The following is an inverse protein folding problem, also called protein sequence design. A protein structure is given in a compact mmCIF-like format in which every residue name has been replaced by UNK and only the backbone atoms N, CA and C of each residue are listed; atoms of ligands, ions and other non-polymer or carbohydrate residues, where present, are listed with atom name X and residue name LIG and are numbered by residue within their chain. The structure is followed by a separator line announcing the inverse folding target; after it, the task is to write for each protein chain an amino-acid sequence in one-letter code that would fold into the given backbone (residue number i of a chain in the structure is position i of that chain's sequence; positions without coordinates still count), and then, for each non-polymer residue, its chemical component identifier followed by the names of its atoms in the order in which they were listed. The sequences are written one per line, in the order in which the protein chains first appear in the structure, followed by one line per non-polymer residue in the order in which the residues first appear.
data_IF_902387772914
#
_entry.id   IF_902387772914
#
_cell.length_a   1.000
_cell.length_b   1.000
_cell.length_c   1.000
_cell.angle_alpha   90.00
_cell.angle_beta   90.00
_cell.angle_gamma   90.00
#
_symmetry.space_group_name_H-M   'P 1'
#
loop_
_entity.id
_entity.type
_entity.pdbx_description
1 polymer ?
#
# COMPACT_ATOMS: atom_id res chain seq x y z
N UNK A 1 14.12 27.29 21.44
CA UNK A 1 13.74 27.34 19.90
C UNK A 1 13.83 25.81 19.26
N UNK A 2 12.92 25.48 19.11
CA UNK A 2 12.89 24.45 18.10
C UNK A 2 13.26 24.87 16.32
N UNK A 3 13.99 24.93 15.77
CA UNK A 3 14.11 24.75 14.40
C UNK A 3 12.90 24.23 13.84
N UNK A 4 12.20 25.30 13.23
CA UNK A 4 11.08 24.58 12.35
C UNK A 4 12.14 24.66 10.56
N UNK A 5 11.40 23.32 10.11
CA UNK A 5 12.32 22.90 8.78
C UNK A 5 11.31 23.62 7.56
N UNK A 6 12.03 23.99 7.20
CA UNK A 6 11.66 24.45 5.83
C UNK A 6 10.64 23.58 4.61
N UNK A 7 9.27 23.67 3.83
CA UNK A 7 8.21 22.87 3.90
C UNK A 7 9.13 22.05 2.65
N UNK A 8 9.60 22.54 1.75
CA UNK A 8 10.49 21.36 0.76
C UNK A 8 11.33 20.18 1.57
N UNK A 9 11.93 20.60 2.52
CA UNK A 9 12.81 19.36 2.93
C UNK A 9 12.27 18.80 3.62
N UNK A 10 10.85 19.11 4.40
CA UNK A 10 9.92 18.07 5.07
C UNK A 10 9.42 17.66 4.18
N UNK A 11 9.03 17.68 2.88
CA UNK A 11 8.76 17.01 1.62
C UNK A 11 10.10 15.55 1.57
N UNK A 12 10.89 16.37 0.99
CA UNK A 12 11.75 15.38 1.48
C UNK A 12 12.38 13.96 2.12
N UNK A 13 12.10 14.86 3.21
CA UNK A 13 11.94 13.88 4.51
C UNK A 13 11.00 12.81 4.63
N UNK A 14 9.59 13.34 4.16
CA UNK A 14 8.66 12.35 4.01
C UNK A 14 8.75 11.66 2.92
N UNK A 15 9.11 11.90 1.53
CA UNK A 15 9.41 10.82 0.60
C UNK A 15 10.22 9.61 1.07
N UNK A 16 11.33 10.13 1.73
CA UNK A 16 12.54 9.22 2.58
C UNK A 16 12.47 8.72 3.76
N UNK A 17 11.45 8.83 4.21
CA UNK A 17 10.70 7.86 5.51
C UNK A 17 10.03 7.08 4.98
N UNK A 18 8.86 7.00 3.49
CA UNK A 18 8.28 6.46 3.12
C UNK A 18 9.37 5.29 2.48
N UNK A 19 10.19 5.85 1.70
CA UNK A 19 11.11 4.77 1.25
C UNK A 19 12.18 3.97 1.29
N UNK A 20 12.41 4.41 3.06
CA UNK A 20 13.85 3.95 3.83
C UNK A 20 12.78 2.69 4.85
N UNK A 21 11.43 3.54 5.40
CA UNK A 21 11.16 2.79 6.62
C UNK A 21 10.03 1.47 6.10
N UNK A 22 9.96 1.06 4.55
CA UNK A 22 9.01 0.36 3.59
C UNK A 22 9.47 -0.73 4.11
N UNK A 23 11.02 -1.23 4.14
CA UNK A 23 11.74 -2.69 3.81
C UNK A 23 11.72 -2.90 5.57
N UNK A 24 11.45 -1.73 6.42
CA UNK A 24 11.58 -2.34 7.80
C UNK A 24 10.54 -2.59 8.50
N UNK A 25 8.88 -2.05 8.02
CA UNK A 25 7.54 -2.69 8.46
C UNK A 25 7.52 -4.04 7.77
N UNK A 26 7.64 -4.58 6.40
CA UNK A 26 8.16 -5.55 5.68
C UNK A 26 8.89 -6.64 6.69
N UNK A 27 10.30 -6.21 7.04
CA UNK A 27 11.03 -7.00 7.83
C UNK A 27 10.35 -7.36 9.53
N UNK A 28 9.83 -6.40 10.00
CA UNK A 28 9.19 -6.27 11.65
C UNK A 28 7.55 -7.63 11.15
N UNK A 29 7.33 -7.52 10.02
CA UNK A 29 5.92 -8.57 9.69
C UNK A 29 6.78 -9.90 9.94
N UNK A 30 7.43 -9.75 8.69
CA UNK A 30 8.08 -11.09 8.59
C UNK A 30 8.48 -11.65 9.72
N UNK A 31 9.15 -11.23 10.66
CA UNK A 31 9.81 -11.54 12.25
C UNK A 31 8.84 -12.32 12.99
N UNK A 32 7.12 -11.51 12.58
CA UNK A 32 6.46 -11.23 13.87
C UNK A 32 5.30 -12.91 13.39
N UNK A 33 5.43 -13.05 11.83
CA UNK A 33 4.75 -14.03 11.60
C UNK A 33 5.15 -15.20 11.67
N UNK A 34 6.99 -15.70 11.69
CA UNK A 34 7.51 -16.66 12.15
C UNK A 34 7.18 -17.07 13.40
N UNK A 35 7.27 -15.93 14.61
CA UNK A 35 7.42 -15.91 15.87
C UNK A 35 6.45 -16.60 16.14
N UNK A 36 5.22 -16.02 16.23
CA UNK A 36 4.03 -17.02 15.59
C UNK A 36 3.55 -18.04 15.32
N UNK A 37 4.60 -18.58 14.24
CA UNK A 37 4.30 -19.82 13.68
C UNK A 37 5.37 -20.99 14.95
N UNK A 38 6.00 -20.09 15.68
CA UNK A 38 6.93 -20.73 16.52
C UNK A 38 8.16 -21.30 16.25
N UNK A 39 8.57 -20.34 15.32
CA UNK A 39 10.31 -20.30 14.82
C UNK A 39 10.67 -19.01 14.64
N UNK A 40 12.19 -19.35 15.08
CA UNK A 40 12.80 -18.00 15.07
C UNK A 40 12.53 -16.92 14.08
N UNK A 41 12.56 -17.42 12.87
CA UNK A 41 12.44 -16.17 11.94
C UNK A 41 13.55 -15.24 11.52
N UNK A 42 13.63 -14.87 10.51
CA UNK A 42 14.46 -13.80 9.68
C UNK A 42 14.67 -12.77 10.57
N UNK A 43 15.90 -12.19 10.37
CA UNK A 43 16.30 -10.68 10.91
C UNK A 43 15.08 -9.72 10.89
N UNK A 44 15.17 -8.65 11.24
CA UNK A 44 14.16 -7.40 11.00
C UNK A 44 14.60 -6.44 9.59
N UNK A 45 16.31 -6.76 9.71
CA UNK A 45 16.88 -6.06 9.10
C UNK A 45 17.26 -6.64 7.47
N UNK A 46 16.36 -8.52 7.46
CA UNK A 46 16.54 -9.38 6.21
C UNK A 46 16.14 -8.43 4.89
N UNK A 47 15.10 -7.55 4.76
CA UNK A 47 14.22 -6.98 3.73
C UNK A 47 15.40 -6.19 2.82
N UNK A 48 16.39 -5.06 3.35
CA UNK A 48 17.53 -4.49 3.62
C UNK A 48 18.34 -5.32 2.72
N UNK A 49 19.10 -6.29 3.59
CA UNK A 49 19.92 -7.20 3.21
C UNK A 49 19.69 -7.62 1.47
N UNK A 50 18.36 -8.01 0.93
CA UNK A 50 17.84 -8.39 0.17
C UNK A 50 17.88 -7.83 -0.89
N UNK A 51 17.07 -6.67 -0.77
CA UNK A 51 17.69 -5.36 -1.23
C UNK A 51 19.13 -4.66 -2.01
N UNK A 52 19.71 -4.72 -1.21
CA UNK A 52 21.30 -4.52 -0.86
C UNK A 52 21.95 -6.18 -2.25
N UNK A 53 21.32 -7.13 -2.16
CA UNK A 53 22.12 -8.34 -2.05
C UNK A 53 21.36 -8.33 -4.03
N UNK A 54 20.53 -8.09 -4.14
CA UNK A 54 20.04 -8.20 -5.56
C UNK A 54 20.38 -6.80 -6.42
N UNK A 55 20.87 -5.67 -5.87
CA UNK A 55 21.47 -4.23 -6.64
C UNK A 55 23.04 -4.60 -6.71
N UNK A 56 23.23 -6.46 -5.87
CA UNK A 56 24.31 -6.34 -6.48
C UNK A 56 24.96 -7.54 -7.42
N UNK A 57 24.14 -7.71 -7.78
CA UNK A 57 23.58 -8.96 -9.16
C UNK A 57 23.35 -8.61 -10.48
N UNK A 58 24.52 -9.10 -11.33
CA UNK A 58 23.79 -9.32 -12.50
C UNK A 58 22.34 -8.99 -13.04
N UNK A 59 21.87 -8.45 -14.01
CA UNK A 59 20.46 -8.23 -14.48
C UNK A 59 20.66 -9.66 -15.84
N UNK A 60 20.27 -10.66 -15.99
CA UNK A 60 19.62 -11.47 -17.24
C UNK A 60 18.06 -11.25 -17.38
N UNK A 61 18.24 -10.97 -18.76
CA UNK A 61 16.54 -10.76 -19.41
C UNK A 61 16.55 -11.43 -20.35
N UNK A 62 15.10 -12.23 -20.67
CA UNK A 62 14.89 -13.00 -21.84
C UNK A 62 15.15 -12.10 -22.77
N UNK A 63 15.52 -12.65 -23.77
CA UNK A 63 15.96 -12.56 -25.15
C UNK A 63 14.92 -11.72 -26.04
N UNK A 64 13.35 -12.02 -25.84
CA UNK A 64 12.31 -11.74 -26.13
C UNK A 64 11.85 -10.83 -26.06
N UNK A 65 12.40 -10.16 -24.50
CA UNK A 65 11.60 -8.69 -23.60
C UNK A 65 12.39 -7.52 -24.46
N UNK A 66 10.65 -6.50 -24.39
CA UNK A 66 10.98 -5.54 -25.12
C UNK A 66 12.00 -4.21 -23.83
N UNK A 67 11.71 -2.90 -24.59
CA UNK A 67 12.22 -2.30 -23.71
C UNK A 67 11.39 -1.94 -22.52
N UNK A 68 9.91 -2.13 -22.15
CA UNK A 68 9.50 -2.18 -21.53
C UNK A 68 9.06 -2.82 -20.55
N UNK A 69 9.50 -4.16 -20.36
CA UNK A 69 10.01 -5.00 -19.68
C UNK A 69 11.21 -4.10 -18.38
N UNK A 70 12.48 -3.29 -19.56
CA UNK A 70 13.80 -2.67 -18.47
C UNK A 70 12.84 -1.49 -17.66
N UNK A 71 11.92 -1.08 -18.39
CA UNK A 71 11.63 0.50 -17.59
C UNK A 71 10.73 0.29 -16.69
N UNK A 72 9.55 -0.88 -16.64
CA UNK A 72 8.60 -0.95 -15.78
C UNK A 72 8.80 -1.12 -14.30
N UNK A 73 10.30 -1.31 -13.60
CA UNK A 73 10.00 -1.58 -12.11
C UNK A 73 10.80 0.13 -11.87
N UNK A 74 11.20 1.01 -12.96
CA UNK A 74 11.20 2.26 -13.00
C UNK A 74 10.17 2.91 -13.10
N UNK A 75 9.16 2.90 -13.61
CA UNK A 75 7.68 3.41 -13.22
C UNK A 75 6.72 2.71 -12.50
N UNK A 76 7.02 1.42 -11.77
CA UNK A 76 6.47 1.53 -10.23
C UNK A 76 7.06 2.16 -9.26
N UNK A 77 8.09 1.79 -9.15
CA UNK A 77 9.05 2.76 -8.10
C UNK A 77 8.66 4.26 -8.49
N UNK A 78 8.91 4.93 -8.91
CA UNK A 78 8.32 6.22 -9.53
C UNK A 78 6.96 6.60 -9.04
N UNK A 79 6.25 5.86 -9.44
CA UNK A 79 4.54 5.96 -8.72
C UNK A 79 4.48 6.12 -7.84
N UNK A 80 5.06 5.17 -6.63
CA UNK A 80 4.46 4.94 -5.55
C UNK A 80 5.73 6.19 -4.52
N UNK A 81 6.58 5.95 -4.97
CA UNK A 81 7.61 7.66 -4.73
C UNK A 81 6.52 9.07 -4.49
N UNK A 82 5.68 8.90 -6.00
CA UNK A 82 4.85 10.14 -6.35
C UNK A 82 3.95 9.59 -5.36
N UNK A 83 3.24 8.99 -4.99
CA UNK A 83 1.94 8.93 -4.03
C UNK A 83 2.88 9.09 -2.59
N UNK A 84 3.96 9.11 -2.22
CA UNK A 84 4.36 9.31 -1.21
C UNK A 84 4.27 11.22 -0.82
N UNK A 85 4.19 11.93 -2.31
CA UNK A 85 4.40 13.02 -2.06
C UNK A 85 3.00 13.84 -1.82
N UNK A 86 2.22 13.16 -2.26
CA UNK A 86 0.36 13.36 -2.16
C UNK A 86 -0.37 13.35 -0.81
N UNK A 87 0.21 12.01 -0.65
CA UNK A 87 -0.96 11.93 1.26
C UNK A 87 -0.08 12.63 2.85
N UNK A 88 -0.78 12.49 3.77
CA UNK A 88 -0.51 13.28 4.72
C UNK A 88 0.49 11.92 5.49
N UNK A 89 1.61 11.95 4.89
CA UNK A 89 2.52 11.02 5.96
C UNK A 89 3.07 11.31 7.52
N UNK A 90 3.58 12.49 7.48
CA UNK A 90 4.47 13.11 8.27
C UNK A 90 3.46 14.75 9.40
N UNK A 91 2.97 15.42 8.42
CA UNK A 91 2.21 16.70 8.44
C UNK A 91 0.49 16.29 8.20
N UNK A 92 0.50 17.39 8.74
CA UNK A 92 -1.16 18.08 9.11
C UNK A 92 -1.63 19.20 7.93
N UNK A 93 -0.39 19.88 7.44
CA UNK A 93 -0.38 21.08 6.50
C UNK A 93 -0.01 20.09 4.89
N UNK A 94 -0.56 20.81 4.39
CA UNK A 94 -0.24 20.53 2.73
C UNK A 94 1.29 20.77 2.89
N UNK A 95 1.67 19.84 2.11
CA UNK A 95 3.19 20.27 1.79
C UNK A 95 3.43 20.20 0.34
N UNK A 96 4.39 21.28 -0.50
CA UNK A 96 4.79 21.83 -1.81
C UNK A 96 3.65 20.37 -2.85
N UNK A 97 3.99 19.54 -2.78
CA UNK A 97 3.41 18.42 -3.39
C UNK A 97 1.99 18.24 -3.32
N UNK A 98 1.26 18.69 -2.61
CA UNK A 98 0.17 18.15 -1.71
C UNK A 98 -0.83 18.62 -2.40
N UNK A 99 -0.92 20.00 -3.14
CA UNK A 99 -1.60 20.50 -4.32
C UNK A 99 -1.46 19.44 -5.96
N UNK A 100 -0.45 19.16 -6.07
CA UNK A 100 -0.57 18.38 -7.68
C UNK A 100 -1.52 17.68 -7.52
N UNK A 101 -2.60 16.38 -6.67
CA UNK A 101 -3.21 15.19 -7.02
C UNK A 101 -3.91 15.22 -5.93
N UNK A 102 -5.01 14.83 -6.11
CA UNK A 102 -6.24 14.52 -5.02
C UNK A 102 -6.28 12.65 -4.74
N UNK A 103 -7.12 12.30 -3.56
CA UNK A 103 -7.14 10.60 -3.85
C UNK A 103 -7.03 10.09 -4.81
N UNK A 104 -7.87 10.54 -5.76
CA UNK A 104 -8.01 9.77 -7.03
C UNK A 104 -7.03 9.39 -8.02
N UNK A 105 -5.92 10.64 -7.86
CA UNK A 105 -5.20 10.54 -8.69
C UNK A 105 -3.87 9.61 -7.71
N UNK A 106 -4.02 9.79 -6.65
CA UNK A 106 -3.04 8.48 -5.70
C UNK A 106 -3.96 6.94 -6.25
N UNK A 107 -4.84 6.71 -6.47
CA UNK A 107 -5.50 5.80 -6.85
C UNK A 107 -4.85 5.03 -7.85
N UNK A 108 -5.07 6.15 -9.23
CA UNK A 108 -4.74 5.97 -10.61
C UNK A 108 -3.03 5.63 -10.63
N UNK A 109 -1.97 6.22 -9.23
CA UNK A 109 -0.78 5.82 -9.76
C UNK A 109 -0.72 4.47 -9.04
N UNK A 110 -1.48 4.10 -8.04
CA UNK A 110 -1.51 2.58 -7.73
C UNK A 110 -1.65 1.64 -8.98
N UNK A 111 -2.74 1.93 -10.10
CA UNK A 111 -3.04 1.52 -11.07
C UNK A 111 -1.95 1.44 -12.39
N UNK A 112 -1.52 2.45 -12.09
CA UNK A 112 -0.42 2.60 -13.36
C UNK A 112 0.79 1.72 -12.85
N UNK A 113 0.78 1.90 -11.29
CA UNK A 113 2.57 0.66 -10.80
C UNK A 113 1.88 -0.71 -10.93
N UNK A 114 0.74 -0.91 -11.24
CA UNK A 114 0.15 -2.65 -11.19
C UNK A 114 0.42 -3.09 -12.54
N UNK A 115 -0.38 -1.86 -13.76
CA UNK A 115 -0.42 -1.92 -15.40
C UNK A 115 1.24 -2.40 -15.52
N UNK A 116 1.72 -1.15 -15.39
CA UNK A 116 3.13 -1.53 -15.39
C UNK A 116 3.71 -3.26 -15.17
N UNK A 117 3.45 -3.41 -13.76
CA UNK A 117 4.28 -4.64 -13.35
C UNK A 117 3.24 -6.08 -14.29
N UNK A 118 2.18 -6.02 -14.97
CA UNK A 118 1.65 -6.94 -15.26
C UNK A 118 2.16 -6.72 -16.64
N UNK A 119 1.88 -5.74 -17.59
CA UNK A 119 3.15 -5.48 -18.57
C UNK A 119 4.19 -5.92 -19.23
N UNK A 120 5.07 -5.77 -17.81
CA UNK A 120 6.27 -6.55 -17.74
C UNK A 120 6.08 -7.80 -17.87
N UNK A 121 4.92 -8.52 -17.30
CA UNK A 121 4.79 -10.20 -16.60
C UNK A 121 4.46 -10.88 -18.45
N UNK A 122 3.51 -9.68 -19.09
CA UNK A 122 3.41 -9.85 -20.66
C UNK A 122 4.30 -10.35 -21.78
N UNK A 123 5.70 -8.71 -21.33
CA UNK A 123 6.64 -8.48 -22.19
C UNK A 123 7.50 -10.09 -22.13
N UNK A 124 7.88 -10.51 -21.31
CA UNK A 124 8.30 -11.23 -20.85
C UNK A 124 8.68 -12.83 -21.41
N UNK A 125 7.38 -13.20 -22.12
CA UNK A 125 7.19 -14.11 -22.93
C UNK A 125 7.07 -15.57 -22.72
N UNK A 126 6.94 -15.30 -20.54
CA UNK A 126 7.02 -15.82 -19.93
C UNK A 126 5.66 -16.85 -19.75
N UNK A 127 4.88 -18.14 -20.02
CA UNK A 127 3.97 -18.15 -19.41
C UNK A 127 3.07 -18.35 -18.19
N UNK A 128 4.17 -18.60 -17.25
CA UNK A 128 3.66 -18.88 -16.00
C UNK A 128 3.92 -17.33 -15.49
N UNK A 129 4.71 -16.23 -16.22
CA UNK A 129 4.49 -14.31 -16.05
C UNK A 129 3.10 -14.36 -16.16
N UNK A 130 2.81 -14.85 -17.82
CA UNK A 130 1.41 -14.40 -18.57
C UNK A 130 0.30 -14.56 -17.07
N UNK A 131 0.00 -16.04 -16.96
CA UNK A 131 -0.78 -17.08 -15.95
C UNK A 131 -0.69 -15.46 -14.97
N UNK A 132 0.47 -15.29 -14.19
CA UNK A 132 0.27 -14.31 -12.50
C UNK A 132 -0.53 -12.93 -13.46
N UNK A 133 0.01 -12.49 -14.39
CA UNK A 133 -0.82 -11.12 -14.92
C UNK A 133 -1.92 -11.46 -15.44
N UNK A 134 -2.33 -12.45 -15.74
CA UNK A 134 -4.17 -12.76 -16.02
C UNK A 134 -4.82 -12.58 -14.80
N UNK A 135 -4.22 -13.22 -13.93
CA UNK A 135 -5.21 -13.27 -12.46
C UNK A 135 -4.88 -12.17 -11.79
N UNK A 136 -4.28 -11.47 -12.03
CA UNK A 136 -4.06 -9.77 -10.93
C UNK A 136 -5.04 -9.07 -11.89
N UNK A 137 -5.15 -9.28 -13.20
CA UNK A 137 -6.20 -8.24 -13.83
C UNK A 137 -7.34 -8.69 -13.15
N UNK A 138 -7.68 -10.18 -13.33
CA UNK A 138 -9.25 -10.91 -12.23
C UNK A 138 -9.76 -10.03 -11.45
N UNK A 139 -8.11 -10.05 -10.54
CA UNK A 139 -8.15 -9.59 -9.10
C UNK A 139 -8.62 -7.71 -9.20
N UNK A 140 -7.86 -6.98 -9.86
CA UNK A 140 -7.70 -5.70 -10.54
C UNK A 140 -9.54 -5.16 -10.59
N UNK A 141 -10.13 -6.21 -11.71
CA UNK A 141 -11.69 -6.02 -12.07
C UNK A 141 -12.42 -5.44 -10.84
N UNK A 142 -12.08 -5.97 -9.74
CA UNK A 142 -12.59 -5.35 -8.40
C UNK A 142 -12.29 -4.62 -7.40
N UNK A 143 -10.79 -4.47 -7.61
CA UNK A 143 -10.20 -3.52 -6.45
C UNK A 143 -10.20 -2.21 -6.57
N UNK A 144 -9.86 -2.04 -7.84
CA UNK A 144 -10.13 -1.10 -8.82
C UNK A 144 -11.19 0.05 -7.86
N UNK A 145 -12.67 -0.67 -8.68
CA UNK A 145 -13.57 -0.21 -8.25
C UNK A 145 -13.56 0.11 -6.82
N UNK A 146 -13.83 -0.84 -6.00
CA UNK A 146 -13.83 -0.48 -4.47
C UNK A 146 -13.25 0.31 -4.02
N UNK A 147 -12.22 0.93 -4.72
CA UNK A 147 -11.08 2.28 -3.96
C UNK A 147 -11.82 3.45 -4.19
N UNK A 148 -12.34 3.19 -5.55
CA UNK A 148 -13.19 4.38 -5.88
C UNK A 148 -14.37 4.94 -5.35
N UNK A 149 -15.10 3.93 -4.46
CA UNK A 149 -15.67 4.06 -3.54
C UNK A 149 -15.93 4.66 -2.62
N UNK A 150 -14.95 3.58 -2.18
CA UNK A 150 -14.25 4.32 -0.72
C UNK A 150 -14.12 5.35 -0.53
N UNK A 151 -13.26 6.21 -1.49
CA UNK A 151 -12.69 7.27 -1.57
C UNK A 151 -13.73 8.10 -1.68
N UNK A 152 -14.86 8.12 -2.46
CA UNK A 152 -16.17 8.58 -2.83
C UNK A 152 -16.88 8.79 -1.71
N UNK A 153 -17.09 7.67 -0.88
CA UNK A 153 -17.53 7.76 0.68
C UNK A 153 -17.32 8.56 1.42
N UNK A 154 -15.74 8.94 1.67
CA UNK A 154 -15.10 9.67 2.60
C UNK A 154 -15.22 11.04 2.12
N UNK A 155 -15.25 11.49 0.74
CA UNK A 155 -14.81 13.02 0.20
C UNK A 155 -16.44 12.97 0.63
N UNK A 156 -17.15 12.68 0.31
CA UNK A 156 -18.88 13.12 1.02
C UNK A 156 -18.95 13.35 2.16
N UNK A 157 -18.27 12.77 3.11
CA UNK A 157 -18.69 12.83 4.59
C UNK A 157 -17.22 14.20 5.06
N UNK A 158 -16.20 14.40 4.03
CA UNK A 158 -15.59 15.50 4.48
C UNK A 158 -15.57 16.69 3.79
N UNK A 159 -16.31 16.14 2.67
CA UNK A 159 -16.43 17.23 1.94
C UNK A 159 -15.37 17.56 0.37
N UNK A 160 -13.92 17.11 0.54
CA UNK A 160 -13.38 16.75 -0.51
C UNK A 160 -12.69 15.75 -0.49
N UNK A 161 -11.59 16.13 -1.69
CA UNK A 161 -11.09 14.79 -2.22
C UNK A 161 -9.57 15.00 -2.18
N UNK A 162 -9.22 16.32 -1.28
CA UNK A 162 -7.60 16.28 -1.28
C UNK A 162 -7.44 15.59 0.14
N UNK A 163 -5.93 14.49 0.65
CA UNK A 163 -6.00 14.11 1.19
C UNK A 163 -5.68 14.56 3.01
N UNK A 164 -5.22 15.84 2.29
CA UNK A 164 -4.94 16.76 3.59
C UNK A 164 -5.98 17.61 4.62
N UNK A 165 -6.59 17.87 3.77
CA UNK A 165 -7.76 18.58 3.63
C UNK A 165 -9.08 17.52 4.45
N UNK A 166 -9.08 16.08 4.04
CA UNK A 166 -9.58 15.01 4.52
C UNK A 166 -9.35 14.78 5.62
N UNK A 167 -8.22 14.69 5.84
CA UNK A 167 -7.48 13.93 7.19
C UNK A 167 -7.70 15.28 8.20
N UNK A 168 -7.57 16.77 8.29
CA UNK A 168 -8.36 17.51 9.04
C UNK A 168 -9.47 17.43 9.60
N UNK A 169 -10.58 17.30 8.22
CA UNK A 169 -11.64 17.38 8.81
C UNK A 169 -12.34 15.95 9.26
N UNK A 170 -11.52 14.65 9.12
CA UNK A 170 -11.55 13.24 9.89
C UNK A 170 -11.23 13.81 11.33
N UNK A 171 -9.70 14.16 11.36
CA UNK A 171 -9.45 15.07 13.02
C UNK A 171 -10.47 15.72 13.86
N UNK A 172 -11.12 16.79 13.08
CA UNK A 172 -11.70 17.72 14.32
C UNK A 172 -12.76 16.99 14.64
N UNK A 173 -13.21 16.09 14.16
CA UNK A 173 -14.68 15.45 14.51
C UNK A 173 -14.65 13.88 14.89
N UNK A 174 -14.65 13.16 16.21
CA UNK A 174 -14.50 12.13 16.18
C UNK A 174 -16.57 11.40 15.49
N UNK A 175 -17.11 12.25 16.01
CA UNK A 175 -18.46 11.50 14.94
C UNK A 175 -18.54 11.41 13.71
N UNK A 176 -17.21 12.08 12.40
CA UNK A 176 -17.13 11.49 11.29
C UNK A 176 -16.43 10.03 11.19
N UNK A 177 -15.68 9.59 12.60
CA UNK A 177 -14.95 8.91 11.99
C UNK A 177 -15.87 7.61 12.72
N UNK A 178 -16.97 7.50 13.20
CA UNK A 178 -17.71 6.63 13.71
C UNK A 178 -19.03 6.59 13.17
N UNK A 179 -19.13 7.56 12.35
CA UNK A 179 -20.36 7.65 10.83
C UNK A 179 -20.52 6.39 10.49
N UNK A 180 -21.61 5.58 10.49
CA UNK A 180 -21.66 4.39 9.63
C UNK A 180 -20.98 4.37 8.24
N UNK A 181 -21.28 5.01 7.32
CA UNK A 181 -20.83 5.13 5.95
C UNK A 181 -19.31 5.08 6.27
N UNK A 182 -18.37 6.04 7.06
CA UNK A 182 -17.02 6.09 7.36
C UNK A 182 -16.36 4.39 7.65
N UNK A 183 -17.43 4.09 8.50
CA UNK A 183 -16.93 2.11 9.38
C UNK A 183 -16.87 1.56 8.07
N UNK A 184 -18.01 1.38 7.31
CA UNK A 184 -18.24 0.78 6.16
C UNK A 184 -16.59 0.94 5.21
N UNK A 185 -16.54 2.40 5.06
CA UNK A 185 -15.45 2.22 3.90
C UNK A 185 -14.31 1.67 4.33
N UNK A 186 -14.48 2.37 5.55
CA UNK A 186 -12.71 1.81 6.30
C UNK A 186 -12.76 0.13 6.70
N UNK A 187 -13.77 -0.83 6.77
CA UNK A 187 -13.77 -1.83 6.59
C UNK A 187 -13.56 -2.32 5.12
N UNK A 188 -14.01 -1.87 3.97
CA UNK A 188 -13.83 -2.16 2.98
C UNK A 188 -12.30 -2.08 2.34
N UNK A 189 -11.83 -1.17 2.77
CA UNK A 189 -10.48 -0.18 2.70
C UNK A 189 -9.46 -1.18 3.14
N UNK A 190 -10.11 -2.02 4.50
CA UNK A 190 -8.74 -3.11 4.72
C UNK A 190 -8.91 -4.30 4.20
N UNK A 191 -10.17 -4.59 3.73
CA UNK A 191 -10.42 -5.90 2.75
C UNK A 191 -9.38 -5.65 1.85
N UNK A 192 -9.57 -4.55 1.25
CA UNK A 192 -9.32 -4.18 -0.25
C UNK A 192 -7.36 -4.07 0.18
N UNK A 193 -6.90 -3.64 0.70
CA UNK A 193 -5.52 -3.25 1.76
C UNK A 193 -4.98 -5.42 2.08
N UNK A 194 -5.23 -6.03 2.42
CA UNK A 194 -5.04 -7.21 1.91
C UNK A 194 -4.74 -8.19 1.35
N UNK A 195 -6.05 -7.78 -0.03
CA UNK A 195 -6.02 -8.35 -1.56
C UNK A 195 -4.47 -7.47 -2.02
N UNK A 196 -4.28 -6.04 -1.79
CA UNK A 196 -3.26 -5.21 -3.01
C UNK A 196 -1.87 -5.25 -2.26
N UNK A 197 -1.96 -6.05 -1.10
CA UNK A 197 -0.72 -5.94 -0.45
C UNK A 197 0.01 -8.06 -0.47
N UNK A 198 -0.72 -8.42 -0.96
CA UNK A 198 -0.73 -10.31 -1.31
C UNK A 198 -1.10 -11.05 -0.01
N UNK A 199 -1.56 -10.33 0.97
CA UNK A 199 -1.62 -10.91 2.10
C UNK A 199 -2.98 -11.91 1.78
N UNK A 200 -2.93 -13.30 3.36
CA UNK A 200 -3.88 -13.99 3.34
C UNK A 200 -5.05 -13.11 3.62
N UNK A 201 -6.75 -13.88 3.26
CA UNK A 201 -7.07 -15.11 2.35
C UNK A 201 -6.47 -15.17 1.12
N UNK A 202 -5.80 -14.03 0.44
CA UNK A 202 -5.77 -13.74 -1.08
C UNK A 202 -4.64 -14.55 -1.43
N UNK A 203 -3.24 -14.16 -1.02
CA UNK A 203 -1.99 -15.20 -1.49
C UNK A 203 -1.05 -14.87 -0.25
N UNK A 204 -0.29 -15.37 0.16
CA UNK A 204 0.76 -15.45 0.99
C UNK A 204 2.23 -15.31 0.44
N UNK A 205 2.78 -14.68 1.62
CA UNK A 205 3.94 -13.86 1.27
C UNK A 205 5.09 -15.13 1.43
N UNK A 206 4.85 -16.22 2.04
CA UNK A 206 5.92 -17.45 2.15
C UNK A 206 5.98 -18.74 1.29
N UNK A 207 4.61 -18.71 0.44
CA UNK A 207 4.52 -20.13 -0.05
C UNK A 207 4.75 -19.71 -1.80
N UNK A 208 6.48 -19.75 -1.52
CA UNK A 208 6.90 -19.87 -2.90
C UNK A 208 6.70 -20.74 -3.54
N UNK A 209 6.08 -20.93 -5.04
CA UNK A 209 5.78 -22.13 -6.09
C UNK A 209 4.33 -22.90 -5.67
N UNK A 210 3.91 -22.20 -5.54
CA UNK A 210 2.01 -22.55 -5.49
C UNK A 210 1.68 -22.43 -7.33
N UNK A 211 1.24 -23.48 -7.63
CA UNK A 211 -0.13 -23.05 -8.63
C UNK A 211 -0.69 -21.99 -8.91
N UNK A 212 -1.25 -21.68 -7.82
CA UNK A 212 -2.33 -20.21 -7.67
C UNK A 212 -1.75 -18.78 -7.17
N UNK A 213 -0.18 -18.80 -7.36
CA UNK A 213 0.77 -17.17 -7.72
C UNK A 213 -0.18 -16.48 -8.49
N UNK A 214 -0.27 -15.13 -7.88
CA UNK A 214 -0.58 -14.09 -8.79
C UNK A 214 0.61 -13.00 -8.45
N UNK A 215 1.09 -12.41 -7.54
CA UNK A 215 1.85 -11.29 -7.72
C UNK A 215 3.81 -11.69 -7.70
N UNK A 216 4.00 -12.76 -7.16
CA UNK A 216 5.39 -13.44 -7.34
C UNK A 216 5.47 -14.08 -8.95
N UNK A 217 4.18 -14.67 -9.69
CA UNK A 217 3.89 -14.79 -10.54
C UNK A 217 4.81 -13.95 -11.81
N UNK A 218 4.21 -13.02 -11.13
CA UNK A 218 4.28 -11.61 -12.45
C UNK A 218 6.14 -11.26 -12.54
N UNK A 219 6.53 -11.56 -11.14
CA UNK A 219 8.22 -10.90 -11.02
C UNK A 219 8.94 -11.99 -11.81
N UNK A 220 8.94 -13.38 -11.82
CA UNK A 220 9.42 -14.42 -12.37
C UNK A 220 10.70 -14.36 -13.34
N UNK A 221 10.68 -13.54 -14.24
CA UNK A 221 11.81 -13.68 -14.95
C UNK A 221 12.52 -12.02 -14.88
N UNK A 222 12.45 -11.20 -13.74
CA UNK A 222 13.13 -10.60 -13.46
C UNK A 222 14.38 -10.95 -12.59
N UNK A 223 15.32 -10.36 -12.46
CA UNK A 223 16.38 -10.63 -12.00
C UNK A 223 17.85 -9.44 -11.52
N UNK A 224 18.67 -9.16 -10.99
CA UNK A 224 19.43 -8.55 -10.13
C UNK A 224 18.57 -7.29 -9.78
N UNK A 225 19.37 -5.72 -10.29
CA UNK A 225 18.59 -4.49 -9.64
C UNK A 225 17.15 -4.38 -10.08
N UNK A 226 16.72 -4.86 -11.54
CA UNK A 226 15.39 -4.90 -11.53
C UNK A 226 14.21 -5.40 -10.55
N UNK A 227 14.95 -6.66 -9.77
CA UNK A 227 14.33 -7.54 -8.93
C UNK A 227 14.36 -6.56 -7.66
N UNK A 228 15.56 -5.75 -7.41
CA UNK A 228 15.52 -5.38 -6.33
C UNK A 228 14.39 -4.33 -6.03
N UNK A 229 14.35 -3.94 -7.24
CA UNK A 229 13.23 -2.59 -7.53
C UNK A 229 11.76 -3.16 -7.31
N UNK A 230 11.44 -4.07 -8.43
CA UNK A 230 9.95 -4.47 -7.57
C UNK A 230 9.98 -4.79 -6.34
N UNK A 231 10.83 -5.61 -5.49
CA UNK A 231 10.77 -5.87 -3.93
C UNK A 231 10.53 -4.94 -3.04
N UNK A 232 11.62 -3.44 -3.76
CA UNK A 232 11.45 -2.60 -2.78
C UNK A 232 10.02 -1.57 -3.58
N UNK A 233 9.57 -1.49 -3.88
CA UNK A 233 8.28 -1.06 -4.72
C UNK A 233 7.22 -2.09 -3.71
N UNK A 234 7.15 -3.17 -3.44
CA UNK A 234 6.11 -3.57 -3.02
C UNK A 234 6.04 -3.26 -1.58
N UNK A 235 7.12 -2.61 -0.97
CA UNK A 235 7.57 -2.76 0.39
C UNK A 235 6.79 -1.27 0.55
N UNK A 236 7.30 -0.63 -0.72
CA UNK A 236 6.88 1.51 0.01
C UNK A 236 5.34 0.76 0.04
N UNK A 237 4.60 0.34 -1.22
CA UNK A 237 2.93 -0.26 -1.95
C UNK A 237 2.64 -0.52 -0.40
N UNK A 238 2.47 -1.42 0.25
CA UNK A 238 2.79 -1.81 1.54
C UNK A 238 2.76 -0.85 2.82
N UNK A 239 3.45 0.26 2.63
CA UNK A 239 3.53 1.20 3.48
C UNK A 239 2.60 2.33 3.07
N UNK A 240 2.64 2.91 2.45
CA UNK A 240 1.78 3.81 1.78
C UNK A 240 0.16 3.27 1.86
N UNK A 241 -0.32 2.15 1.42
CA UNK A 241 -1.43 1.31 1.83
C UNK A 241 -2.13 1.79 3.84
N UNK A 242 -1.20 1.25 4.10
CA UNK A 242 -0.87 0.98 5.70
C UNK A 242 -1.15 2.57 5.94
N UNK A 243 -0.26 3.59 5.82
CA UNK A 243 -0.06 5.25 5.56
C UNK A 243 -1.98 5.90 5.31
N UNK A 244 -2.32 5.15 4.23
CA UNK A 244 -3.96 5.96 3.95
C UNK A 244 -4.64 4.98 4.74
N UNK A 245 -4.21 4.11 5.21
CA UNK A 245 -5.24 3.07 6.32
C UNK A 245 -5.65 3.92 7.46
N UNK A 246 -4.39 4.12 8.30
CA UNK A 246 -4.23 4.76 9.57
C UNK A 246 -4.33 6.39 9.29
N UNK A 247 -3.77 6.79 8.99
CA UNK A 247 -3.85 8.59 8.66
C UNK A 247 -5.13 9.27 8.10
N UNK A 248 -4.92 8.72 6.92
CA UNK A 248 -6.37 9.08 6.10
C UNK A 248 -7.83 8.58 7.17
N UNK A 249 -7.97 7.18 6.76
CA UNK A 249 -9.33 6.41 7.36
C UNK A 249 -9.19 6.26 8.82
N UNK A 250 -8.30 5.69 9.70
CA UNK A 250 -9.16 5.02 10.76
C UNK A 250 -8.40 6.22 12.08
N UNK A 251 -7.18 6.84 12.44
CA UNK A 251 -6.30 7.39 13.09
C UNK A 251 -5.77 8.57 13.07
N UNK A 252 -6.48 9.63 12.38
CA UNK A 252 -5.39 10.91 11.73
C UNK A 252 -4.99 11.59 12.63
N UNK A 253 -4.72 11.54 14.07
CA UNK A 253 -4.32 12.03 14.99
C UNK A 253 -2.81 11.62 15.20
N UNK A 254 -1.33 12.60 15.70
CA UNK A 254 -0.32 12.38 15.86
C UNK A 254 0.74 12.91 14.27
N UNK A 255 0.67 13.19 13.68
CA UNK A 255 0.69 13.91 12.98
C UNK A 255 1.46 15.33 13.25
N UNK A 256 2.55 15.78 12.55
CA UNK A 256 3.29 17.01 12.65
C UNK A 256 2.33 18.03 12.73
N UNK A 257 2.10 19.17 13.58
CA UNK A 257 1.21 20.27 13.34
C UNK A 257 2.02 21.71 12.60
N UNK A 258 3.38 21.56 13.11
CA UNK A 258 4.35 22.83 13.58
C UNK A 258 5.60 22.82 12.40
N UNK A 259 5.84 21.69 11.68
CA UNK A 259 7.23 21.47 11.29
C UNK A 259 8.01 21.48 11.41
N UNK A 260 8.01 21.75 12.95
CA UNK A 260 9.48 21.45 13.95
C UNK A 260 10.32 20.28 13.55
N UNK A 261 11.53 20.32 14.12
CA UNK A 261 12.51 19.25 14.36
C UNK A 261 11.53 17.80 15.07
N UNK A 262 11.37 18.36 16.12
CA UNK A 262 10.75 17.54 17.17
C UNK A 262 9.41 17.28 16.77
N UNK A 263 8.79 17.83 16.54
CA UNK A 263 7.05 17.27 15.94
C UNK A 263 7.34 16.73 14.85
N UNK A 264 8.22 16.44 14.11
CA UNK A 264 8.35 15.93 12.59
C UNK A 264 8.87 14.46 13.38
N UNK A 265 10.21 14.21 14.43
CA UNK A 265 10.53 13.31 14.40
C UNK A 265 9.32 12.36 15.57
N UNK A 266 8.61 13.05 16.49
CA UNK A 266 7.39 12.58 16.66
C UNK A 266 6.12 11.73 16.27
N UNK A 267 6.02 12.40 15.11
CA UNK A 267 5.34 11.89 14.13
C UNK A 267 5.75 10.91 13.18
N UNK A 268 6.80 10.79 12.68
CA UNK A 268 7.69 9.36 12.74
C UNK A 268 7.02 8.33 13.63
N UNK A 269 7.86 8.40 14.92
CA UNK A 269 7.60 7.37 15.60
C UNK A 269 6.15 6.85 16.68
N UNK A 270 5.22 8.13 15.95
CA UNK A 270 3.63 7.53 15.88
C UNK A 270 3.08 7.23 14.93
N UNK A 271 3.87 6.86 13.84
CA UNK A 271 3.28 6.87 12.44
C UNK A 271 3.61 5.32 12.15
N UNK A 272 5.00 4.54 12.64
CA UNK A 272 5.33 3.84 12.83
C UNK A 272 5.26 3.06 13.90
N UNK A 273 4.82 3.16 15.02
CA UNK A 273 4.04 2.60 16.22
C UNK A 273 2.45 1.86 15.64
N UNK A 274 2.26 2.95 14.93
CA UNK A 274 0.31 2.78 14.17
C UNK A 274 0.27 1.53 13.20
N UNK A 275 1.68 1.83 12.30
CA UNK A 275 1.70 0.65 11.28
C UNK A 275 2.42 -0.70 11.90
N UNK A 276 2.98 -0.91 13.01
CA UNK A 276 3.31 -1.93 13.94
C UNK A 276 2.24 -2.91 14.11
N UNK A 277 0.83 -1.62 14.76
CA UNK A 277 -0.62 -2.15 15.45
C UNK A 277 -1.40 -3.40 13.91
N UNK A 278 -1.18 -2.30 12.87
CA UNK A 278 -1.77 -2.86 11.66
C UNK A 278 -0.99 -4.05 10.96
N UNK A 279 -0.03 -4.39 11.11
CA UNK A 279 1.17 -5.49 10.60
C UNK A 279 1.23 -6.29 11.80
N UNK A 280 0.74 -6.19 13.33
CA UNK A 280 -0.08 -6.96 14.08
C UNK A 280 -1.02 -7.64 13.33
N UNK A 281 -2.34 -6.56 13.25
CA UNK A 281 -3.47 -7.79 13.01
C UNK A 281 -3.32 -8.21 11.77
N UNK A 282 -2.81 -8.10 10.47
CA UNK A 282 -2.60 -8.77 9.44
C UNK A 282 -1.66 -9.84 9.82
N UNK A 283 -0.35 -9.89 10.59
CA UNK A 283 0.11 -11.08 11.16
C UNK A 283 -0.97 -12.29 11.60
N UNK A 284 -1.80 -11.58 12.69
CA UNK A 284 -3.06 -12.65 12.90
C UNK A 284 -3.58 -13.26 12.05
N UNK A 285 -4.27 -12.33 11.20
CA UNK A 285 -4.64 -12.98 10.09
C UNK A 285 -4.35 -14.08 9.05
N UNK A 286 -2.85 -13.51 8.39
CA UNK A 286 -2.45 -13.99 8.12
C UNK A 286 -1.74 -15.88 8.89
N UNK A 287 -1.98 -15.58 10.07
CA UNK A 287 -1.35 -16.97 10.87
C UNK A 287 -2.71 -17.77 10.99
N UNK A 288 -4.40 -17.09 11.34
CA UNK A 288 -5.40 -17.95 11.77
C UNK A 288 -5.90 -18.23 10.18
N UNK A 289 -6.18 -17.33 9.13
CA UNK A 289 -7.18 -18.14 7.76
C UNK A 289 -5.76 -19.20 7.07
N UNK A 290 -6.49 -19.87 6.05
CA UNK A 290 -6.06 -20.49 4.95
C UNK A 290 -6.45 -19.83 4.16
N UNK A 291 -5.31 -19.41 3.22
CA UNK A 291 -5.53 -19.35 2.12
C UNK A 291 -6.76 -19.83 0.69
N UNK A 292 -7.21 -18.55 0.33
CA UNK A 292 -8.45 -18.85 -0.54
C UNK A 292 -7.74 -19.54 -1.78
N UNK A 293 -8.80 -20.40 -2.61
CA UNK A 293 -8.53 -20.91 -4.08
C UNK A 293 -9.13 -19.91 -4.71
N UNK A 294 -8.50 -19.73 -6.32
CA UNK A 294 -8.70 -18.61 -6.49
C UNK A 294 -10.04 -18.35 -6.98
N UNK A 295 -10.73 -18.99 -6.99
CA UNK A 295 -12.12 -18.56 -7.61
C UNK A 295 -12.93 -17.80 -6.56
N UNK A 296 -12.66 -18.58 -5.16
CA UNK A 296 -13.21 -17.93 -3.89
C UNK A 296 -12.41 -16.46 -3.70
N UNK A 297 -11.50 -16.04 -3.97
CA UNK A 297 -10.71 -14.78 -4.06
C UNK A 297 -11.55 -13.40 -4.78
N UNK A 298 -11.93 -13.85 -5.69
CA UNK A 298 -13.60 -12.86 -6.29
C UNK A 298 -14.60 -12.77 -5.43
N UNK A 299 -14.47 -13.77 -4.65
CA UNK A 299 -16.10 -13.54 -4.15
C UNK A 299 -15.56 -12.82 -2.82
N UNK A 300 -14.64 -12.90 -2.22
CA UNK A 300 -13.67 -12.34 -1.42
C UNK A 300 -13.86 -10.61 -1.74
N UNK A 301 -13.55 -10.59 -2.69
CA UNK A 301 -12.98 -8.89 -3.34
C UNK A 301 -14.66 -8.21 -3.62
N UNK A 302 -15.47 -8.86 -3.99
CA UNK A 302 -16.81 -8.54 -4.10
C UNK A 302 -17.67 -8.12 -3.15
N UNK A 303 -16.91 -8.62 -1.95
CA UNK A 303 -17.56 -8.47 -0.82
C UNK A 303 -17.41 -7.31 -0.39
N UNK A 304 -15.77 -6.80 -0.47
CA UNK A 304 -15.58 -5.40 -0.40
C UNK A 304 -16.21 -4.28 -1.24
N UNK A 305 -16.26 -4.43 -2.28
CA UNK A 305 -17.09 -4.01 -3.49
C UNK A 305 -18.38 -3.65 -2.92
N UNK A 306 -18.98 -4.66 -2.93
CA UNK A 306 -20.24 -4.21 -2.10
C UNK A 306 -20.22 -3.56 -0.39
N UNK A 307 -19.41 -3.35 0.45
CA UNK A 307 -19.21 -3.48 1.49
C UNK A 307 -19.22 -1.20 1.28
N UNK A 308 -18.47 -1.29 0.27
CA UNK A 308 -18.00 0.55 -0.04
C UNK A 308 -19.41 0.93 -0.68
N UNK A 309 -19.91 0.03 -1.56
CA UNK A 309 -21.19 0.43 -2.11
C UNK A 309 -22.25 0.79 -0.94
N UNK A 310 -22.28 -0.13 -0.37
CA UNK A 310 -23.15 0.24 1.07
C UNK A 310 -22.58 1.30 2.12
N UNK A 311 -21.80 2.28 1.90
CA UNK A 311 -21.11 2.64 2.64
C UNK A 311 -21.49 4.32 1.89
N UNK A 312 -21.70 4.16 0.56
CA UNK A 312 -22.12 5.23 -0.05
C UNK A 312 -23.41 5.12 -0.41
N UNK A 313 -24.24 4.28 -0.02
CA UNK A 313 -26.10 3.92 -0.45
C UNK A 313 -26.01 4.47 1.36
N UNK A 314 -25.24 3.90 2.46
CA UNK A 314 -25.65 4.58 3.65
C UNK A 314 -25.47 5.89 3.85
N UNK A 315 -24.60 6.42 3.38
CA UNK A 315 -24.34 7.94 3.10
C UNK A 315 -25.59 8.86 2.70
N UNK A 316 -26.03 8.42 1.42
CA UNK A 316 -26.96 9.44 0.83
C UNK A 316 -28.60 8.92 1.71
N UNK A 317 -28.58 7.68 2.06
CA UNK A 317 -30.07 7.68 2.96
C UNK A 317 -30.15 8.50 4.47
N UNK A 318 -29.18 9.03 4.46
CA UNK A 318 -29.21 9.87 5.86
C UNK A 318 -28.55 9.17 7.19
N UNK A 319 -27.48 8.38 6.92
CA UNK A 319 -26.81 7.53 7.77
C UNK A 319 -25.39 8.04 7.49
N UNK A 320 -25.58 8.93 7.04
CA UNK A 320 -24.48 9.28 6.56
C UNK A 320 -23.46 10.20 7.46
#
# INVERSE_FOLDING_TARGET
MTATLPAPLVQIFQVAAALFLSPLLTGVIARWEALVAGKRGPSVLQTYRDIVKFLRKASIRPDVASPVFRYAPYVVCGSYATIATLIPVLTTYPLPGATYGDILAGAFLFALGSFATSLAALDSGSQYANIGASRATMVGIFVEPTLIFVFFSVAFISGTDLPYAMNAQLRDSLANVLRPAHVLATAAFFLMLLVDTGRIPIESSSATTEFGMIDDARLFEHTGPEMALFKWAGSIKQFLLYTIFINVLLIPQGLSTDGSVTSVAFALVTLFLKMLLVGALVTIIDTTFAKLRLYRVVEFIATGLLVALLAVVAYVAGFG
#
